data_IF_663144119704
#
_entry.id   IF_663144119704
#
_cell.length_a   1.000
_cell.length_b   1.000
_cell.length_c   1.000
_cell.angle_alpha   90.00
_cell.angle_beta   90.00
_cell.angle_gamma   90.00
#
_symmetry.space_group_name_H-M   'P 1'
#
loop_
_entity.id
_entity.type
_entity.pdbx_description
1 polymer ?
#
# COMPACT_ATOMS: atom_id res chain seq x y z
N UNK A 1 -54.05 36.12 43.27
CA UNK A 1 -54.88 35.77 42.23
C UNK A 1 -54.86 36.27 41.30
N UNK A 2 -54.40 35.43 40.01
CA UNK A 2 -53.83 35.64 38.99
C UNK A 2 -52.56 36.50 38.49
N UNK A 3 -51.93 35.84 37.36
CA UNK A 3 -51.54 34.75 36.68
C UNK A 3 -50.09 34.93 36.27
N UNK A 4 -49.29 33.54 36.07
CA UNK A 4 -48.52 33.13 35.37
C UNK A 4 -47.64 33.60 34.44
N UNK A 5 -46.83 33.25 33.97
CA UNK A 5 -45.46 32.81 33.44
C UNK A 5 -45.44 33.99 31.63
N UNK A 6 -43.91 34.36 32.30
CA UNK A 6 -43.27 34.39 31.15
C UNK A 6 -41.92 33.67 30.89
N UNK A 7 -41.83 32.72 29.74
CA UNK A 7 -40.86 31.56 30.33
C UNK A 7 -39.49 32.52 29.96
N UNK A 8 -38.78 32.04 30.82
CA UNK A 8 -37.05 31.93 30.30
C UNK A 8 -36.96 31.14 29.85
N UNK A 9 -37.04 31.15 28.21
CA UNK A 9 -36.42 30.79 27.24
C UNK A 9 -34.87 30.54 27.53
N UNK A 10 -34.90 29.50 28.29
CA UNK A 10 -33.29 28.17 28.30
C UNK A 10 -33.39 27.89 26.81
N UNK A 11 -32.66 28.50 25.51
CA UNK A 11 -32.31 28.02 24.43
C UNK A 11 -31.15 27.04 25.01
N UNK A 12 -31.64 25.73 25.18
CA UNK A 12 -31.07 24.47 24.90
C UNK A 12 -30.50 24.84 23.65
N UNK A 13 -29.36 24.46 23.29
CA UNK A 13 -28.67 24.46 21.92
C UNK A 13 -28.76 23.06 21.99
N UNK A 14 -29.74 22.55 20.60
CA UNK A 14 -29.27 20.87 20.72
C UNK A 14 -27.43 20.90 20.73
N UNK A 15 -26.91 20.82 21.48
CA UNK A 15 -25.81 19.42 21.22
C UNK A 15 -25.85 18.71 19.99
N UNK A 16 -25.76 19.61 18.44
CA UNK A 16 -25.34 17.98 17.30
C UNK A 16 -24.79 17.44 17.98
N UNK A 17 -25.28 15.91 18.15
CA UNK A 17 -24.47 15.06 18.81
C UNK A 17 -23.92 14.66 17.33
N UNK A 18 -22.12 15.00 17.10
CA UNK A 18 -21.71 14.65 16.10
C UNK A 18 -22.10 13.13 16.10
N UNK A 19 -22.93 12.71 15.09
CA UNK A 19 -22.80 11.30 14.27
C UNK A 19 -21.60 10.72 13.98
N UNK A 20 -20.48 10.15 15.08
CA UNK A 20 -19.69 9.79 14.87
C UNK A 20 -19.37 8.59 13.28
N UNK A 21 -19.65 9.27 12.51
CA UNK A 21 -19.31 7.88 11.18
C UNK A 21 -18.76 7.42 11.44
N UNK A 22 -19.04 5.83 11.65
CA UNK A 22 -17.87 4.47 12.17
C UNK A 22 -17.10 4.57 10.76
N UNK A 23 -17.79 4.96 9.32
CA UNK A 23 -17.46 4.66 7.81
C UNK A 23 -16.76 5.63 7.18
N UNK A 24 -16.24 7.14 8.28
CA UNK A 24 -15.75 8.19 7.40
C UNK A 24 -14.08 7.35 7.08
N UNK A 25 -13.92 8.16 5.35
CA UNK A 25 -12.56 7.37 4.89
C UNK A 25 -11.26 7.94 6.09
N UNK A 26 -11.74 8.73 6.74
CA UNK A 26 -10.92 9.69 7.95
C UNK A 26 -10.33 8.24 8.65
N UNK A 27 -10.95 7.77 8.87
CA UNK A 27 -10.68 6.28 10.04
C UNK A 27 -9.53 5.01 9.27
N UNK A 28 -10.18 4.96 7.83
CA UNK A 28 -9.19 4.17 7.03
C UNK A 28 -7.83 5.25 7.14
N UNK A 29 -7.62 6.45 6.84
CA UNK A 29 -6.65 6.88 6.88
C UNK A 29 -5.61 7.13 8.03
N UNK A 30 -6.36 6.82 9.11
CA UNK A 30 -5.90 6.73 10.31
C UNK A 30 -5.09 5.50 10.75
N UNK A 31 -5.83 4.54 10.15
CA UNK A 31 -4.99 2.89 10.07
C UNK A 31 -4.03 2.71 9.17
N UNK A 32 -4.07 3.67 7.97
CA UNK A 32 -3.26 3.42 7.20
C UNK A 32 -1.86 4.40 7.28
N UNK A 33 -1.88 5.37 8.16
CA UNK A 33 -0.64 6.64 8.10
C UNK A 33 0.19 5.57 8.84
N UNK A 34 0.50 4.80 10.10
CA UNK A 34 1.22 3.95 11.02
C UNK A 34 1.85 2.95 9.59
N UNK A 35 1.10 2.75 9.10
CA UNK A 35 1.18 1.39 8.01
C UNK A 35 2.82 2.05 6.82
N UNK A 36 2.33 3.56 6.96
CA UNK A 36 3.03 4.54 5.66
C UNK A 36 4.26 4.51 6.36
N UNK A 37 3.94 5.04 7.24
CA UNK A 37 5.88 5.55 8.25
C UNK A 37 6.14 4.51 8.73
N UNK A 38 5.90 3.36 8.87
CA UNK A 38 6.82 2.31 9.54
C UNK A 38 7.06 1.27 7.77
N UNK A 39 7.17 1.88 6.96
CA UNK A 39 7.38 1.09 5.39
C UNK A 39 8.01 1.99 4.56
N UNK A 40 7.73 3.42 4.70
CA UNK A 40 8.57 4.16 3.97
C UNK A 40 8.96 5.47 4.66
N UNK A 41 8.54 5.91 5.66
CA UNK A 41 9.04 7.29 6.89
C UNK A 41 10.37 7.05 7.46
N UNK A 42 11.15 6.04 6.85
CA UNK A 42 12.38 6.35 7.50
C UNK A 42 14.15 6.05 5.86
N UNK A 43 15.10 6.40 6.19
CA UNK A 43 15.67 6.24 5.06
C UNK A 43 16.22 5.07 4.37
N UNK A 44 16.00 3.97 4.99
CA UNK A 44 15.74 2.53 4.65
C UNK A 44 14.57 2.32 3.94
N UNK A 45 13.50 2.80 4.29
CA UNK A 45 11.89 2.87 3.57
C UNK A 45 11.42 0.77 4.05
N UNK A 46 11.03 -0.04 2.93
CA UNK A 46 10.92 -1.14 2.95
C UNK A 46 12.22 -1.98 2.95
N UNK A 47 13.38 -1.47 3.09
CA UNK A 47 14.67 -2.33 2.92
C UNK A 47 15.16 -2.44 3.99
N UNK A 48 14.28 -2.65 5.33
CA UNK A 48 14.45 -2.77 6.84
C UNK A 48 15.95 -4.22 7.65
N UNK A 49 16.60 -3.65 8.52
CA UNK A 49 17.10 -5.11 8.63
C UNK A 49 16.15 -5.78 9.82
N UNK A 50 16.89 -6.72 10.31
CA UNK A 50 16.04 -7.65 11.82
C UNK A 50 15.93 -6.33 12.76
N UNK A 51 16.18 -5.61 13.29
CA UNK A 51 16.32 -4.69 14.39
C UNK A 51 15.23 -3.67 14.04
N UNK A 52 15.28 -3.16 12.72
CA UNK A 52 14.33 -2.25 12.10
C UNK A 52 12.96 -3.47 11.83
N UNK A 53 12.85 -4.05 11.32
CA UNK A 53 11.33 -5.17 11.84
C UNK A 53 11.23 -5.55 13.18
N UNK A 54 11.57 -5.51 14.14
CA UNK A 54 11.55 -5.52 15.21
C UNK A 54 10.71 -4.61 15.86
N UNK A 55 10.94 -3.17 15.25
CA UNK A 55 10.38 -2.39 15.36
C UNK A 55 9.18 -1.91 14.77
N UNK A 56 8.92 -1.64 13.58
CA UNK A 56 8.14 -1.67 12.63
C UNK A 56 6.74 -2.87 12.47
N UNK A 57 7.34 -3.93 12.45
CA UNK A 57 6.41 -4.97 12.61
C UNK A 57 4.94 -5.56 13.52
N UNK A 58 5.16 -4.82 14.81
CA UNK A 58 3.88 -4.37 15.90
C UNK A 58 2.86 -3.19 15.33
N UNK A 59 3.43 -1.93 14.63
CA UNK A 59 2.71 -0.86 14.02
C UNK A 59 1.98 -1.76 13.04
N UNK A 60 3.10 -2.15 11.82
CA UNK A 60 2.46 -2.80 10.20
C UNK A 60 0.76 -3.90 10.58
N UNK A 61 1.63 -4.52 11.88
CA UNK A 61 0.23 -5.85 12.15
C UNK A 61 -0.69 -5.02 12.76
N UNK A 62 -0.39 -4.23 13.67
CA UNK A 62 -1.86 -3.47 14.26
C UNK A 62 -2.65 -2.82 12.96
N UNK A 63 -2.43 -1.60 11.80
CA UNK A 63 -2.61 -1.29 11.53
C UNK A 63 -3.02 -1.93 10.25
N UNK A 64 -2.64 -3.36 9.91
CA UNK A 64 -3.82 -4.34 9.08
C UNK A 64 -4.60 -4.66 9.86
N UNK A 65 -4.47 -4.82 10.92
CA UNK A 65 -5.64 -5.36 11.67
C UNK A 65 -7.16 -4.33 11.74
N UNK A 66 -6.27 -3.02 12.25
CA UNK A 66 -7.31 -1.60 11.96
C UNK A 66 -8.17 -1.94 11.04
N UNK A 67 -7.70 -1.95 9.35
CA UNK A 67 -7.93 -1.50 8.38
C UNK A 67 -8.77 -2.97 7.75
N UNK A 68 -8.67 -4.43 8.31
CA UNK A 68 -9.64 -5.46 8.48
C UNK A 68 -10.54 -5.34 9.34
N UNK A 69 -10.65 -4.39 10.25
CA UNK A 69 -11.64 -4.48 11.28
C UNK A 69 -12.63 -2.77 10.59
N UNK A 70 -12.44 -1.77 9.87
CA UNK A 70 -12.82 -1.36 8.90
C UNK A 70 -13.88 -1.56 7.75
N UNK A 71 -13.01 -2.67 7.38
CA UNK A 71 -13.16 -3.20 6.26
C UNK A 71 -14.76 -4.14 6.27
N UNK A 72 -14.31 -5.04 7.68
CA UNK A 72 -15.31 -5.14 7.83
C UNK A 72 -16.83 -4.60 8.43
N UNK A 73 -16.86 -3.39 9.19
CA UNK A 73 -17.60 -2.48 9.50
C UNK A 73 -18.33 -1.86 8.76
N UNK A 74 -17.61 -1.26 7.74
CA UNK A 74 -17.93 -0.20 6.26
C UNK A 74 -17.91 -0.75 4.91
N UNK A 75 -17.40 -1.32 4.85
CA UNK A 75 -17.73 -2.66 3.23
C UNK A 75 -15.62 -2.39 2.60
N UNK A 76 -15.59 -3.27 2.18
CA UNK A 76 -14.33 -3.29 0.69
C UNK A 76 -13.91 -1.87 0.19
N UNK A 77 -15.74 -1.49 -0.11
CA UNK A 77 -15.37 -0.87 -1.78
C UNK A 77 -14.77 0.50 -1.41
N UNK A 78 -15.08 1.03 0.30
CA UNK A 78 -14.60 1.92 0.74
C UNK A 78 -13.10 1.99 1.12
N UNK A 79 -12.64 1.23 0.96
CA UNK A 79 -11.10 1.27 0.68
C UNK A 79 -10.13 0.90 -1.03
N UNK A 80 -10.87 0.13 -1.78
CA UNK A 80 -10.42 -0.31 -2.34
C UNK A 80 -11.45 -0.89 -3.59
N UNK A 81 -11.67 -1.08 -5.04
CA UNK A 81 -12.05 -1.29 -6.33
C UNK A 81 -12.07 -2.85 -6.17
N UNK A 82 -10.73 -3.52 -6.15
CA UNK A 82 -10.17 -4.46 -5.76
C UNK A 82 -9.57 -4.51 -4.68
N UNK A 83 -10.36 -4.70 -3.42
CA UNK A 83 -9.66 -4.86 -1.37
C UNK A 83 -8.48 -5.78 -1.65
N UNK A 84 -8.74 -7.22 -2.59
CA UNK A 84 -8.22 -8.36 -2.32
C UNK A 84 -6.45 -8.01 -3.14
N UNK A 85 -6.69 -7.12 -4.23
CA UNK A 85 -5.79 -6.83 -5.11
C UNK A 85 -4.76 -5.70 -4.45
N UNK A 86 -5.55 -4.74 -4.31
CA UNK A 86 -4.99 -3.47 -3.66
C UNK A 86 -4.28 -3.14 -2.07
N UNK A 87 -5.28 -4.23 -1.26
CA UNK A 87 -4.96 -4.16 0.05
C UNK A 87 -3.97 -5.76 0.68
N UNK A 88 -5.48 -6.49 0.59
CA UNK A 88 -5.26 -7.97 1.27
C UNK A 88 -4.16 -8.47 0.87
N UNK A 89 -3.57 -8.65 -0.54
CA UNK A 89 -2.40 -9.36 -0.86
C UNK A 89 -1.05 -8.28 -0.26
N UNK A 90 -0.47 -7.04 -0.56
CA UNK A 90 0.37 -6.11 -0.05
C UNK A 90 0.25 -6.81 1.34
N UNK A 91 -1.01 -6.52 2.00
CA UNK A 91 -0.90 -6.84 3.55
C UNK A 91 -0.24 -8.24 3.97
N UNK A 92 -0.62 -9.30 2.92
CA UNK A 92 0.14 -10.25 3.36
C UNK A 92 1.56 -10.52 3.06
N UNK A 93 1.88 -9.98 2.28
CA UNK A 93 3.67 -9.72 2.17
C UNK A 93 4.45 -9.00 3.03
N UNK A 94 3.51 -7.97 3.69
CA UNK A 94 4.04 -7.30 5.12
C UNK A 94 3.88 -7.86 6.38
N UNK A 95 2.64 -9.50 6.69
CA UNK A 95 2.72 -10.22 7.52
C UNK A 95 4.07 -11.29 7.52
N UNK A 96 4.16 -11.73 6.32
CA UNK A 96 5.15 -12.78 6.00
C UNK A 96 6.29 -12.17 5.98
N UNK A 97 6.81 -10.99 5.68
CA UNK A 97 8.30 -10.39 6.31
C UNK A 97 8.29 -10.19 8.09
N UNK A 98 7.18 -10.28 8.37
CA UNK A 98 6.82 -9.73 9.74
C UNK A 98 6.94 -11.08 10.78
N UNK A 99 6.80 -12.40 10.28
CA UNK A 99 6.69 -13.51 10.47
C UNK A 99 8.18 -14.26 11.01
N UNK A 100 8.98 -14.13 12.10
CA UNK A 100 10.32 -14.79 12.28
C UNK A 100 10.28 -15.97 11.74
N UNK A 101 9.51 -17.12 11.46
CA UNK A 101 9.01 -18.29 10.95
C UNK A 101 9.56 -18.60 10.11
N UNK A 102 8.98 -17.52 8.56
CA UNK A 102 8.32 -17.64 7.43
C UNK A 102 9.85 -17.58 6.64
N UNK A 103 9.47 -18.13 5.32
CA UNK A 103 11.00 -18.33 4.69
C UNK A 103 11.64 -17.38 4.20
N UNK A 104 10.24 -16.61 3.88
CA UNK A 104 10.11 -15.34 2.99
C UNK A 104 10.98 -13.76 3.42
N UNK A 105 11.01 -13.98 4.86
CA UNK A 105 11.90 -12.95 5.76
C UNK A 105 12.82 -13.05 5.53
N UNK A 106 13.90 -14.27 5.54
CA UNK A 106 14.98 -15.00 5.73
C UNK A 106 15.59 -14.26 4.22
N UNK A 107 14.93 -14.96 3.20
CA UNK A 107 14.99 -14.33 1.59
C UNK A 107 15.11 -12.76 1.57
N UNK A 108 14.06 -11.63 2.33
CA UNK A 108 13.97 -10.12 2.53
C UNK A 108 15.45 -10.15 3.04
N UNK A 109 15.71 -10.47 4.28
CA UNK A 109 17.07 -9.81 5.34
C UNK A 109 17.82 -10.03 4.69
N UNK A 110 18.24 -10.76 3.72
CA UNK A 110 19.19 -11.71 2.66
C UNK A 110 19.88 -10.53 1.56
N UNK A 111 18.01 -10.24 1.15
CA UNK A 111 18.47 -8.94 0.07
C UNK A 111 18.53 -7.82 0.17
N UNK A 112 18.33 -7.36 1.39
CA UNK A 112 17.49 -6.17 2.17
C UNK A 112 19.02 -4.92 1.89
N UNK A 113 20.21 -5.53 2.49
CA UNK A 113 21.42 -4.95 2.34
C UNK A 113 21.82 -4.01 1.17
N UNK A 114 21.57 -4.81 -0.22
CA UNK A 114 21.96 -4.57 -1.57
C UNK A 114 21.08 -3.92 -2.09
N UNK A 115 19.56 -4.04 -1.80
CA UNK A 115 18.77 -3.27 -2.08
C UNK A 115 18.73 -1.82 -1.72
N UNK A 116 18.84 -1.90 -0.30
CA UNK A 116 18.87 -0.58 0.23
C UNK A 116 19.90 0.23 -0.20
N UNK A 117 21.40 -0.20 -0.42
CA UNK A 117 22.57 0.36 -1.03
C UNK A 117 22.29 0.90 -2.66
N UNK A 118 21.41 -0.11 -3.55
CA UNK A 118 21.18 0.39 -4.75
C UNK A 118 19.64 0.91 -4.64
N UNK A 119 19.23 1.85 -3.99
CA UNK A 119 17.68 2.29 -4.12
C UNK A 119 18.11 3.27 -4.82
N UNK A 120 18.68 3.80 -4.95
CA UNK A 120 18.38 5.23 -6.20
C UNK A 120 19.00 4.47 -7.76
N UNK A 121 19.54 3.14 -7.96
CA UNK A 121 19.44 2.32 -9.29
C UNK A 121 18.18 1.57 -9.38
N UNK A 122 17.47 1.47 -8.73
CA UNK A 122 16.20 0.75 -8.90
C UNK A 122 15.03 1.91 -9.13
N UNK A 123 15.25 3.08 -8.68
CA UNK A 123 14.20 4.03 -8.85
C UNK A 123 14.20 4.96 -9.93
N UNK A 124 15.19 4.41 -10.26
CA UNK A 124 15.57 5.05 -12.22
C UNK A 124 14.47 3.81 -12.71
N UNK A 125 14.08 2.98 -12.73
CA UNK A 125 13.18 2.50 -13.13
C UNK A 125 11.91 2.76 -12.93
N UNK A 126 10.94 2.99 -12.23
CA UNK A 126 9.93 4.27 -12.34
C UNK A 126 10.47 5.06 -13.16
N UNK A 127 10.65 5.78 -13.13
CA UNK A 127 11.59 7.41 -14.01
C UNK A 127 11.54 6.57 -15.43
N UNK A 128 11.90 6.14 -16.20
CA UNK A 128 12.44 5.48 -17.42
C UNK A 128 11.09 5.08 -17.88
N UNK A 129 10.52 4.31 -17.55
CA UNK A 129 8.73 3.81 -17.27
C UNK A 129 8.00 4.76 -17.73
N UNK A 130 8.07 6.08 -16.47
CA UNK A 130 7.15 7.31 -16.97
C UNK A 130 7.48 8.06 -18.29
N UNK A 131 8.46 8.09 -18.58
CA UNK A 131 9.47 9.03 -19.55
C UNK A 131 9.05 8.35 -20.87
N UNK A 132 9.06 7.09 -20.88
CA UNK A 132 8.40 6.39 -22.16
C UNK A 132 6.81 6.28 -22.28
N UNK A 133 6.07 6.55 -21.22
CA UNK A 133 4.77 6.72 -21.69
C UNK A 133 4.48 7.92 -21.83
N UNK A 134 5.21 8.88 -21.40
CA UNK A 134 4.92 10.21 -21.68
C UNK A 134 5.06 10.75 -23.22
N UNK A 135 5.85 9.15 -23.76
CA UNK A 135 5.82 9.71 -25.04
C UNK A 135 5.26 9.30 -26.26
N UNK A 136 3.87 8.20 -25.70
CA UNK A 136 2.61 7.57 -25.90
C UNK A 136 1.38 9.28 -25.89
N UNK A 137 0.92 9.17 -26.79
CA UNK A 137 -0.58 9.66 -26.86
C UNK A 137 -1.58 9.49 -25.65
N UNK A 138 -1.85 10.63 -25.15
CA UNK A 138 -3.14 9.72 -24.37
C UNK A 138 -4.16 8.54 -24.81
N UNK A 139 -4.48 7.66 -23.61
CA UNK A 139 -5.15 6.89 -24.08
C UNK A 139 -6.82 7.34 -24.69
N UNK A 140 -7.35 7.20 -25.68
CA UNK A 140 -8.93 7.73 -25.84
C UNK A 140 -10.24 6.75 -25.90
N UNK A 141 -9.22 5.63 -25.84
CA UNK A 141 -10.04 3.87 -25.42
C UNK A 141 -9.46 3.02 -24.21
N UNK A 142 -10.52 2.70 -24.18
CA UNK A 142 -10.16 1.58 -22.57
C UNK A 142 -9.38 0.71 -22.92
N UNK A 143 -9.46 0.48 -24.15
CA UNK A 143 -8.35 -0.95 -24.87
C UNK A 143 -6.92 -0.37 -24.50
N UNK A 144 -6.78 0.93 -25.15
CA UNK A 144 -4.96 1.65 -25.03
C UNK A 144 -4.98 2.06 -23.86
N UNK A 145 -5.92 2.47 -23.02
CA UNK A 145 -5.38 2.78 -21.30
C UNK A 145 -5.10 1.00 -20.81
N UNK A 146 -5.88 0.51 -21.13
CA UNK A 146 -5.63 -1.18 -20.36
C UNK A 146 -4.27 -1.62 -20.89
N UNK A 147 -3.46 -1.39 -22.66
CA UNK A 147 -2.66 -1.66 -22.64
C UNK A 147 -1.40 -0.83 -22.30
N UNK A 148 -1.50 0.55 -22.14
CA UNK A 148 -0.54 1.54 -21.44
C UNK A 148 0.13 0.60 -20.15
N UNK A 149 -0.88 0.49 -19.40
CA UNK A 149 -1.00 0.01 -18.10
C UNK A 149 -0.02 -1.46 -17.94
N UNK A 150 -0.70 -2.29 -18.61
CA UNK A 150 0.11 -3.70 -18.90
C UNK A 150 1.74 -3.47 -19.62
N UNK A 151 1.80 -2.43 -20.18
CA UNK A 151 3.13 -2.03 -20.69
C UNK A 151 3.92 -1.18 -19.48
N UNK A 152 3.17 -0.45 -18.41
CA UNK A 152 3.83 0.16 -17.22
C UNK A 152 4.53 -1.31 -16.77
N UNK A 153 3.38 -1.65 -16.30
CA UNK A 153 3.51 -2.95 -15.05
C UNK A 153 5.21 -3.79 -15.70
N UNK A 154 4.78 -4.55 -16.88
CA UNK A 154 5.89 -5.41 -17.64
C UNK A 154 7.41 -4.60 -17.43
N UNK A 155 7.46 -3.54 -18.41
CA UNK A 155 8.44 -2.85 -18.22
C UNK A 155 9.26 -2.50 -16.82
N UNK A 156 8.72 -1.98 -15.96
CA UNK A 156 8.74 -1.72 -14.26
C UNK A 156 9.37 -2.68 -14.19
N UNK A 157 8.45 -4.02 -13.88
CA UNK A 157 9.21 -5.71 -13.62
C UNK A 157 10.53 -6.29 -14.36
N UNK A 158 10.59 -6.08 -15.40
CA UNK A 158 11.40 -6.62 -16.37
C UNK A 158 12.55 -5.76 -15.81
N UNK A 159 12.80 -3.95 -15.55
CA UNK A 159 13.47 -3.19 -15.27
C UNK A 159 14.07 -3.77 -13.93
N UNK A 160 13.33 -3.42 -12.85
CA UNK A 160 13.81 -4.29 -11.73
C UNK A 160 14.44 -5.53 -11.16
N UNK A 161 13.85 -6.38 -11.99
CA UNK A 161 14.61 -7.90 -12.04
C UNK A 161 16.02 -7.51 -12.82
N UNK A 162 15.90 -6.89 -13.85
CA UNK A 162 17.97 -6.76 -14.49
C UNK A 162 18.61 -5.82 -13.66
N UNK A 163 18.16 -4.91 -12.94
CA UNK A 163 18.86 -4.17 -12.61
C UNK A 163 19.20 -4.43 -11.48
N UNK A 164 18.19 -5.51 -10.76
CA UNK A 164 18.48 -6.22 -9.28
C UNK A 164 19.72 -7.65 -9.59
N UNK A 165 19.63 -7.94 -10.33
CA UNK A 165 20.37 -9.03 -10.94
C UNK A 165 21.76 -8.75 -11.44
N UNK A 166 22.05 -7.41 -11.86
CA UNK A 166 22.77 -6.92 -12.72
C UNK A 166 23.90 -6.23 -11.13
N UNK A 167 23.21 -5.97 -10.22
CA UNK A 167 23.83 -4.90 -8.93
C UNK A 167 23.40 -5.61 -7.76
N UNK A 168 22.86 -6.84 -7.63
CA UNK A 168 23.03 -7.62 -6.43
C UNK A 168 22.45 -8.81 -6.89
N UNK A 169 22.90 -9.20 -7.75
CA UNK A 169 23.03 -10.66 -8.23
C UNK A 169 21.52 -11.50 -8.31
N UNK A 170 21.47 -12.95 -8.74
CA UNK A 170 20.58 -13.57 -9.38
C UNK A 170 19.47 -13.75 -8.32
N UNK A 171 19.98 -14.42 -6.70
CA UNK A 171 18.97 -14.80 -5.51
C UNK A 171 18.32 -13.40 -5.17
N UNK A 172 18.89 -12.32 -5.08
CA UNK A 172 17.99 -11.10 -4.75
C UNK A 172 17.35 -11.00 -5.82
N UNK A 173 17.49 -10.88 -7.20
CA UNK A 173 16.48 -10.42 -8.30
C UNK A 173 15.54 -11.84 -8.06
N UNK A 174 15.52 -12.94 -7.73
CA UNK A 174 14.73 -14.19 -7.17
C UNK A 174 13.80 -14.05 -6.57
N UNK A 175 14.13 -13.12 -5.53
CA UNK A 175 13.85 -12.70 -4.64
C UNK A 175 12.94 -11.76 -4.81
N UNK A 176 12.80 -10.57 -5.59
CA UNK A 176 12.34 -9.40 -6.04
C UNK A 176 11.26 -10.16 -6.72
N UNK A 177 11.58 -10.97 -7.83
CA UNK A 177 10.58 -11.82 -8.63
C UNK A 177 9.16 -12.02 -7.85
N UNK A 178 9.78 -13.05 -6.69
CA UNK A 178 8.43 -13.28 -5.19
C UNK A 178 8.00 -12.27 -4.74
N UNK A 179 8.41 -10.91 -4.57
CA UNK A 179 8.21 -9.84 -3.68
C UNK A 179 6.94 -9.26 -4.63
N UNK A 180 7.31 -9.19 -6.00
CA UNK A 180 6.42 -8.71 -6.93
C UNK A 180 4.87 -9.25 -7.37
N UNK A 181 5.12 -10.46 -6.89
CA UNK A 181 3.74 -11.20 -7.04
C UNK A 181 2.58 -11.12 -5.96
N UNK A 182 2.81 -10.18 -5.22
CA UNK A 182 2.23 -8.95 -3.49
C UNK A 182 2.18 -7.83 -3.96
N UNK A 183 2.84 -7.73 -5.16
CA UNK A 183 2.89 -5.60 -5.23
C UNK A 183 0.91 -5.96 -5.83
N UNK A 184 0.63 -4.57 -5.68
CA UNK A 184 -0.87 -4.41 -5.90
C UNK A 184 -0.61 -4.38 -7.91
N UNK A 185 -1.23 -5.31 -8.57
CA UNK A 185 -1.53 -5.22 -10.11
C UNK A 185 -2.72 -4.95 -10.30
N UNK A 186 -2.55 -3.53 -10.64
CA UNK A 186 -3.58 -2.59 -11.46
C UNK A 186 -4.15 -3.54 -12.59
N UNK A 187 -3.60 -4.53 -13.29
CA UNK A 187 -4.08 -5.65 -14.52
C UNK A 187 -3.27 -6.74 -14.85
N UNK A 188 -2.24 -7.61 -13.65
CA UNK A 188 -1.88 -8.32 -14.56
C UNK A 188 -2.59 -9.64 -14.74
N UNK A 189 -3.51 -9.82 -13.68
CA UNK A 189 -5.05 -10.53 -14.07
C UNK A 189 -5.72 -10.58 -15.56
N UNK A 190 -5.87 -8.51 -15.82
CA UNK A 190 -6.60 -8.30 -16.86
C UNK A 190 -5.46 -8.49 -18.05
N UNK A 191 -3.97 -8.20 -17.80
CA UNK A 191 -2.99 -8.05 -18.75
C UNK A 191 -2.43 -9.53 -19.58
N UNK A 192 -2.90 -9.95 -18.84
CA UNK A 192 -2.77 -12.42 -18.85
C UNK A 192 -3.89 -12.49 -19.57
N UNK A 193 -4.99 -11.83 -19.68
CA UNK A 193 -6.64 -12.88 -20.10
C UNK A 193 -6.93 -12.16 -21.67
N UNK A 194 -5.75 -11.39 -21.97
CA UNK A 194 -6.15 -11.46 -23.90
C UNK A 194 -4.98 -11.86 -24.45
#
# INVERSE_FOLDING_TARGET
>A
MWCLIVLSSIIIAPALAEEDNKCDVSKYVECMEPIHNATFGHSNGLFQDSNDLATSCPIIKNGIKCIQDYAKECGTDMIAENFHEQFERPAEFLEKICDSTAPIRIEYLKASPCLQEKSDDLEVCSAKVQEFLATLDEPNTNEKELTLTCTYEMMLRACLLSTTAEKCGLETAAFIRKALLYSPSLGMQTCSKE
#
